data_IF_750323726032
#
_entry.id   IF_750323726032
#
_cell.length_a   1.000
_cell.length_b   1.000
_cell.length_c   1.000
_cell.angle_alpha   90.00
_cell.angle_beta   90.00
_cell.angle_gamma   90.00
#
_symmetry.space_group_name_H-M   'P 1'
#
loop_
_entity.id
_entity.type
_entity.pdbx_description
1 polymer ?
#
# COMPACT_ATOMS: atom_id res chain seq x y z
N UNK A 1 -1.73 -16.96 2.62
CA UNK A 1 -0.73 -15.39 3.26
C UNK A 1 -0.68 -14.62 2.22
N UNK A 2 -1.18 -13.57 2.59
CA UNK A 2 -1.34 -11.91 1.82
C UNK A 2 -0.03 -11.13 1.99
N UNK A 3 1.16 -12.00 2.35
CA UNK A 3 2.19 -10.67 2.99
C UNK A 3 2.05 -9.71 3.82
N UNK A 4 0.94 -9.20 4.13
CA UNK A 4 0.76 -7.86 5.08
C UNK A 4 2.37 -7.44 5.68
N UNK A 5 2.73 -6.38 5.36
CA UNK A 5 3.67 -5.65 5.96
C UNK A 5 3.15 -4.12 6.76
N UNK A 6 3.51 -4.74 8.41
CA UNK A 6 3.15 -3.59 9.02
C UNK A 6 4.49 -2.49 8.92
N UNK A 7 3.86 -1.74 8.07
CA UNK A 7 5.12 -0.45 7.94
C UNK A 7 5.26 0.12 9.53
N UNK A 8 6.80 0.57 9.38
CA UNK A 8 7.39 1.58 11.23
C UNK A 8 8.13 2.26 10.15
N UNK A 9 8.29 3.65 10.24
CA UNK A 9 9.72 4.21 10.27
C UNK A 9 10.76 4.12 11.23
N UNK A 10 11.76 3.91 10.31
CA UNK A 10 12.76 4.01 11.00
C UNK A 10 13.56 5.24 12.07
N UNK A 11 13.26 4.91 13.66
CA UNK A 11 13.23 5.87 14.89
C UNK A 11 14.80 6.57 14.88
N UNK A 12 15.70 6.21 14.27
CA UNK A 12 16.83 6.27 14.21
C UNK A 12 17.90 6.81 12.85
N UNK A 13 16.94 7.17 12.26
CA UNK A 13 17.14 7.21 10.63
C UNK A 13 16.95 9.28 10.69
N UNK A 14 18.44 9.97 10.72
CA UNK A 14 18.51 11.28 9.94
C UNK A 14 17.47 11.87 9.00
N UNK A 15 16.77 10.70 8.18
CA UNK A 15 15.87 10.96 7.17
C UNK A 15 14.41 10.03 7.00
N UNK A 16 13.81 10.66 7.03
CA UNK A 16 12.58 10.23 7.06
C UNK A 16 11.99 10.48 5.75
N UNK A 17 11.22 9.67 4.97
CA UNK A 17 10.47 10.07 3.86
C UNK A 17 9.37 10.96 3.79
N UNK A 18 8.48 10.40 5.10
CA UNK A 18 7.07 11.35 5.46
C UNK A 18 7.76 12.62 5.83
N UNK A 19 8.73 13.27 6.20
CA UNK A 19 8.63 14.41 6.55
C UNK A 19 9.55 15.25 4.94
N UNK A 20 9.28 14.75 4.22
CA UNK A 20 10.09 15.75 3.03
C UNK A 20 8.92 15.87 1.67
N UNK A 21 7.40 14.99 2.03
CA UNK A 21 6.45 14.74 1.37
C UNK A 21 5.64 15.61 1.67
N UNK A 22 5.15 17.24 1.08
CA UNK A 22 4.50 18.11 1.51
C UNK A 22 2.95 17.89 1.99
N UNK A 23 2.38 18.09 2.66
CA UNK A 23 1.15 18.00 3.28
C UNK A 23 -0.07 17.87 2.52
N UNK A 24 0.11 18.81 1.61
CA UNK A 24 -0.83 18.72 0.43
C UNK A 24 -0.79 18.10 -0.68
N UNK A 25 0.43 16.70 -0.54
CA UNK A 25 0.49 16.17 -1.59
C UNK A 25 -0.72 15.12 -1.75
N UNK A 26 -1.27 14.97 -2.81
CA UNK A 26 -2.49 14.47 -3.50
C UNK A 26 -2.44 12.57 -2.75
N UNK A 27 -1.71 12.06 -2.78
CA UNK A 27 -1.47 10.71 -1.96
C UNK A 27 -1.59 10.53 -0.84
N UNK A 28 -0.93 11.79 0.04
CA UNK A 28 -1.63 11.60 1.43
C UNK A 28 -2.48 12.19 1.86
N UNK A 29 -3.32 12.98 1.20
CA UNK A 29 -4.41 13.14 1.19
C UNK A 29 -5.38 11.88 0.68
N UNK A 30 -5.20 11.03 -0.09
CA UNK A 30 -6.24 10.20 -0.32
C UNK A 30 -6.06 9.09 0.46
N UNK A 31 -4.64 8.85 0.98
CA UNK A 31 -4.71 7.75 2.26
C UNK A 31 -5.45 7.97 3.41
N UNK A 32 -5.57 9.27 3.62
CA UNK A 32 -6.43 9.58 4.44
C UNK A 32 -7.85 9.37 4.63
N UNK A 33 -8.48 9.28 3.15
CA UNK A 33 -9.98 8.60 2.85
C UNK A 33 -10.19 7.56 2.22
N UNK A 34 -9.24 7.10 1.72
CA UNK A 34 -9.41 5.68 1.35
C UNK A 34 -8.79 4.61 2.31
N UNK A 35 -10.27 3.63 2.83
CA UNK A 35 -9.75 2.56 3.32
C UNK A 35 -9.74 1.57 2.40
N UNK A 36 -8.86 0.84 2.25
CA UNK A 36 -8.71 -0.62 1.57
C UNK A 36 -8.13 -2.04 2.19
N UNK A 37 -8.77 -1.75 3.52
CA UNK A 37 -8.64 -2.94 4.85
C UNK A 37 -9.69 -4.23 4.25
N UNK A 38 -10.80 -4.08 3.81
CA UNK A 38 -12.02 -4.47 3.30
C UNK A 38 -10.96 -5.35 2.27
N UNK A 39 -10.44 -4.90 1.35
CA UNK A 39 -9.76 -5.95 0.45
C UNK A 39 -8.99 -7.36 0.85
N UNK A 40 -8.25 -7.35 2.24
CA UNK A 40 -7.98 -8.65 2.67
C UNK A 40 -9.22 -9.87 2.91
N UNK A 41 -10.27 -9.59 3.46
CA UNK A 41 -11.52 -10.72 3.67
C UNK A 41 -11.61 -11.18 2.25
N UNK A 42 -11.84 -10.31 1.45
CA UNK A 42 -12.30 -10.62 -0.06
C UNK A 42 -10.97 -11.35 -0.58
N UNK A 43 -9.83 -11.09 -0.81
CA UNK A 43 -9.18 -11.53 -1.65
C UNK A 43 -7.99 -13.15 -1.00
N UNK A 44 -8.78 -12.95 -0.08
CA UNK A 44 -7.95 -14.43 1.21
C UNK A 44 -7.84 -15.97 0.58
N UNK A 45 -9.27 -16.59 0.03
CA UNK A 45 -9.52 -17.28 -1.01
C UNK A 45 -7.90 -17.03 -2.35
N UNK A 46 -8.05 -16.24 -2.72
CA UNK A 46 -6.95 -16.57 -3.80
C UNK A 46 -5.20 -16.29 -3.62
N UNK A 47 -5.40 -16.30 -2.37
CA UNK A 47 -3.94 -16.46 -1.80
C UNK A 47 -3.68 -18.00 -1.26
N UNK A 48 -2.58 -18.34 -1.52
CA UNK A 48 -2.13 -19.64 -1.00
C UNK A 48 -1.60 -19.68 0.22
N UNK A 49 -2.35 -20.87 0.93
CA UNK A 49 -1.88 -21.01 2.49
C UNK A 49 -0.53 -21.26 2.90
N UNK A 50 0.27 -21.45 2.71
CA UNK A 50 1.04 -21.90 2.56
C UNK A 50 2.36 -21.58 1.77
N UNK A 51 3.69 -21.79 2.36
CA UNK A 51 4.86 -21.38 1.33
C UNK A 51 5.25 -19.59 1.10
N UNK A 52 5.90 -19.40 0.69
CA UNK A 52 6.20 -17.81 0.23
C UNK A 52 5.10 -16.70 0.35
N UNK A 53 5.48 -16.01 0.91
CA UNK A 53 4.61 -14.93 1.59
C UNK A 53 4.14 -14.10 0.10
N UNK A 54 2.97 -14.08 -0.53
CA UNK A 54 2.42 -13.48 -1.87
C UNK A 54 2.39 -12.00 -1.41
N UNK A 55 2.60 -10.88 -2.42
CA UNK A 55 2.45 -9.43 -2.74
C UNK A 55 1.25 -8.86 -1.60
N UNK A 56 1.24 -7.83 -0.39
CA UNK A 56 0.19 -7.48 0.05
C UNK A 56 -1.05 -6.81 -0.90
N UNK A 57 -2.58 -7.29 -0.55
CA UNK A 57 -3.58 -7.29 -1.81
C UNK A 57 -3.70 -5.88 -1.21
N UNK A 58 -3.34 -5.01 -0.49
CA UNK A 58 -3.70 -3.18 -0.20
C UNK A 58 -2.37 -2.89 -1.12
N UNK A 59 -1.58 -3.59 -0.98
CA UNK A 59 -0.78 -2.59 -1.79
C UNK A 59 -0.45 -2.62 -3.70
N UNK A 60 -0.49 -4.48 -3.71
CA UNK A 60 -0.97 -4.03 -5.23
C UNK A 60 -2.47 -3.21 -5.79
N UNK A 61 -3.66 -3.18 -5.03
CA UNK A 61 -4.47 -2.25 -5.16
C UNK A 61 -3.88 -1.39 -5.53
N UNK A 62 -3.31 -0.71 -4.90
CA UNK A 62 -2.54 0.82 -4.31
C UNK A 62 -1.56 1.24 -6.10
N UNK A 63 -1.04 0.11 -6.55
CA UNK A 63 -0.23 -0.18 -7.67
C UNK A 63 -0.87 0.49 -8.83
N UNK A 64 -2.02 -0.26 -8.75
CA UNK A 64 -3.23 -0.36 -9.97
C UNK A 64 -3.91 1.33 -9.90
N UNK A 65 -4.55 1.74 -8.95
CA UNK A 65 -4.55 2.74 -8.56
C UNK A 65 -4.00 4.04 -9.01
N UNK A 66 -2.47 3.98 -8.50
CA UNK A 66 -1.42 4.69 -9.02
C UNK A 66 -1.34 4.68 -10.64
N UNK A 67 -1.49 3.71 -11.25
CA UNK A 67 -1.33 3.64 -12.40
C UNK A 67 -2.36 4.42 -13.16
N UNK A 68 -3.56 4.15 -13.01
CA UNK A 68 -4.66 4.55 -13.30
C UNK A 68 -4.54 6.47 -13.48
N UNK A 69 -4.38 6.73 -11.99
CA UNK A 69 -4.35 7.79 -11.89
C UNK A 69 -3.45 9.22 -12.53
N UNK A 70 -2.06 8.69 -12.38
CA UNK A 70 -1.26 8.64 -13.18
C UNK A 70 -1.06 8.70 -14.68
N UNK A 71 -2.25 7.97 -15.44
CA UNK A 71 -2.41 8.23 -17.01
C UNK A 71 -1.29 7.06 -17.46
N UNK A 72 -0.46 5.99 -16.28
CA UNK A 72 0.70 4.90 -17.01
C UNK A 72 -0.25 3.95 -17.39
N UNK A 73 -0.47 4.27 -18.72
CA UNK A 73 -0.95 3.19 -19.99
C UNK A 73 -0.20 2.14 -20.32
N UNK A 74 -0.47 0.89 -19.92
CA UNK A 74 0.12 -0.19 -20.23
C UNK A 74 0.08 -0.50 -21.33
#
# INVERSE_FOLDING_TARGET
>A
MQGKKNYQEKLFTSFKLSDRVSKENFYRRLKEVLDLDFLYPLTNKFYGQSGQKSIDPVVFFKICLVGYLENITT
#
